data_IF_863351349423
#
_entry.id   IF_863351349423
#
_cell.length_a   1.000
_cell.length_b   1.000
_cell.length_c   1.000
_cell.angle_alpha   90.00
_cell.angle_beta   90.00
_cell.angle_gamma   90.00
#
_symmetry.space_group_name_H-M   'P 1'
#
loop_
_entity.id
_entity.type
_entity.pdbx_description
1 polymer ?
#
# COMPACT_ATOMS: atom_id res chain seq x y z
N UNK A 1 26.36 12.96 3.40
CA UNK A 1 25.13 12.29 4.43
C UNK A 1 23.75 12.32 3.95
N UNK A 2 23.06 11.51 3.66
CA UNK A 2 21.64 11.46 3.64
C UNK A 2 20.85 11.85 4.35
N UNK A 3 20.40 12.96 4.27
CA UNK A 3 19.42 12.95 4.69
C UNK A 3 17.74 12.18 4.77
N UNK A 4 17.74 11.58 5.57
CA UNK A 4 16.99 10.83 5.80
C UNK A 4 15.24 11.27 6.14
N UNK A 5 14.59 12.00 4.57
CA UNK A 5 12.87 12.79 4.69
C UNK A 5 12.70 11.52 5.35
N UNK A 6 12.09 11.20 6.61
CA UNK A 6 10.64 10.55 6.60
C UNK A 6 9.72 10.86 5.76
N UNK A 7 9.44 9.67 4.75
CA UNK A 7 8.86 10.71 3.79
C UNK A 7 7.64 10.44 3.73
N UNK A 8 7.46 11.80 3.36
CA UNK A 8 5.81 11.87 2.84
C UNK A 8 5.90 11.12 2.00
N UNK A 9 4.99 9.89 2.26
CA UNK A 9 4.84 8.80 1.54
C UNK A 9 3.75 9.32 0.48
N UNK A 10 4.87 9.66 -0.99
CA UNK A 10 4.40 10.87 -2.15
C UNK A 10 2.86 10.39 -2.57
N UNK A 11 2.25 11.72 -1.91
CA UNK A 11 0.58 11.62 -2.22
C UNK A 11 0.64 11.76 -4.22
N UNK A 12 1.51 11.26 -4.68
CA UNK A 12 1.30 10.79 -6.32
C UNK A 12 1.68 9.67 -6.38
N UNK A 13 2.59 8.47 -5.69
CA UNK A 13 2.69 7.36 -5.60
C UNK A 13 1.31 6.19 -5.19
N UNK A 14 0.71 7.46 -3.78
CA UNK A 14 -0.43 7.01 -3.42
C UNK A 14 -1.31 6.52 -4.52
N UNK A 15 -1.51 7.68 -5.04
CA UNK A 15 -2.85 8.21 -5.92
C UNK A 15 -2.37 7.38 -7.51
N UNK A 16 -0.94 6.82 -7.35
CA UNK A 16 -0.72 6.19 -9.04
C UNK A 16 -1.22 4.63 -8.74
N UNK A 17 -0.65 4.10 -7.74
CA UNK A 17 -1.25 2.74 -6.80
C UNK A 17 -2.73 2.99 -6.78
N UNK A 18 -3.52 3.68 -6.77
CA UNK A 18 -5.00 3.28 -6.08
C UNK A 18 -5.82 3.78 -7.81
N UNK A 19 -4.93 4.72 -8.41
CA UNK A 19 -5.70 4.63 -10.36
C UNK A 19 -4.94 3.05 -10.63
N UNK A 20 -4.02 2.17 -10.30
CA UNK A 20 -3.64 1.52 -11.32
C UNK A 20 -4.96 0.25 -11.09
N UNK A 21 -5.14 0.42 -9.44
CA UNK A 21 -5.91 -0.85 -9.04
C UNK A 21 -7.09 -0.45 -9.56
N UNK A 22 -7.96 0.79 -9.96
CA UNK A 22 -9.02 1.10 -10.45
C UNK A 22 -10.05 1.59 -9.07
N UNK A 23 -9.07 1.85 -7.82
CA UNK A 23 -9.92 1.63 -6.89
C UNK A 23 -10.15 0.97 -5.98
N UNK A 24 -9.60 -0.18 -6.20
CA UNK A 24 -10.15 -1.74 -5.98
C UNK A 24 -8.92 -2.20 -5.07
N UNK A 25 -9.79 -2.65 -3.83
CA UNK A 25 -9.22 -3.40 -2.91
C UNK A 25 -8.95 -5.09 -3.31
N UNK A 26 -7.11 -5.13 -3.42
CA UNK A 26 -6.74 -6.18 -4.12
C UNK A 26 -7.42 -7.69 -3.24
N UNK A 27 -7.43 -7.84 -2.00
CA UNK A 27 -7.92 -8.48 -1.23
C UNK A 27 -9.32 -8.73 -1.30
N UNK A 28 -10.27 -8.40 -1.45
CA UNK A 28 -11.72 -8.41 -0.85
C UNK A 28 -12.63 -7.66 -2.27
N UNK A 29 -11.47 -7.47 -3.45
CA UNK A 29 -12.36 -7.50 -4.85
C UNK A 29 -13.57 -6.21 -4.53
N UNK A 30 -13.51 -4.90 -3.53
CA UNK A 30 -14.57 -4.35 -3.70
C UNK A 30 -13.76 -2.95 -4.25
N UNK A 31 -14.52 -1.93 -4.64
CA UNK A 31 -14.66 -0.95 -5.30
C UNK A 31 -14.32 0.16 -3.79
N UNK A 32 -13.95 1.19 -3.62
CA UNK A 32 -13.83 2.06 -2.28
C UNK A 32 -13.00 3.44 -3.03
N UNK A 33 -13.85 4.45 -1.95
CA UNK A 33 -12.85 5.98 -2.18
C UNK A 33 -12.08 5.66 -1.77
N UNK A 34 -10.92 6.49 -2.03
CA UNK A 34 -9.93 6.84 -2.27
C UNK A 34 -9.07 7.19 -0.45
N UNK A 35 -10.35 8.03 -0.19
CA UNK A 35 -10.64 8.00 1.24
C UNK A 35 -10.32 7.04 2.14
N UNK A 36 -10.74 5.79 1.60
CA UNK A 36 -11.15 4.28 2.53
C UNK A 36 -9.84 3.83 1.67
N UNK A 37 -8.92 3.61 1.19
CA UNK A 37 -8.39 3.09 0.80
C UNK A 37 -6.74 3.63 1.52
N UNK A 38 -6.00 2.28 1.30
CA UNK A 38 -4.71 2.28 2.03
C UNK A 38 -3.67 2.13 0.90
N UNK A 39 -2.41 2.68 0.75
CA UNK A 39 -1.60 1.71 -0.42
C UNK A 39 -0.25 0.87 0.91
N UNK A 40 -0.32 -0.44 0.77
CA UNK A 40 0.02 -1.38 1.75
C UNK A 40 1.52 -1.95 0.80
N UNK A 41 1.69 -2.37 1.78
CA UNK A 41 3.63 -3.42 0.83
C UNK A 41 2.93 -4.80 0.14
N UNK A 42 3.07 -5.47 -0.13
CA UNK A 42 2.88 -6.90 -0.86
C UNK A 42 3.71 -7.75 -0.06
N UNK A 43 5.20 -7.54 0.09
CA UNK A 43 6.37 -8.37 0.68
C UNK A 43 6.51 -7.30 1.89
N UNK A 44 6.69 -7.27 3.47
CA UNK A 44 7.10 -6.55 4.25
C UNK A 44 8.46 -5.74 3.94
N UNK A 45 8.13 -4.28 4.09
CA UNK A 45 9.55 -3.24 3.73
C UNK A 45 10.92 -4.03 4.63
N UNK A 46 10.50 -4.39 5.98
CA UNK A 46 11.47 -4.43 7.08
C UNK A 46 12.18 -6.00 6.08
N UNK A 47 11.36 -7.22 5.06
CA UNK A 47 12.33 -7.58 4.63
C UNK A 47 13.25 -7.38 3.37
N UNK A 48 12.94 -7.27 2.85
CA UNK A 48 13.37 -6.60 1.35
C UNK A 48 13.59 -5.20 1.07
N UNK A 49 13.33 -4.17 2.11
CA UNK A 49 13.59 -2.69 2.18
C UNK A 49 13.18 -2.32 0.63
N UNK A 50 12.14 -3.24 -0.01
CA UNK A 50 11.43 -2.80 -1.27
C UNK A 50 10.69 -1.61 -1.27
N UNK A 51 10.50 -0.58 -1.46
CA UNK A 51 9.49 0.44 -1.41
C UNK A 51 8.78 0.66 -3.44
N UNK A 52 9.55 -0.07 -4.09
CA UNK A 52 8.93 -0.55 -5.40
C UNK A 52 7.26 0.07 -5.70
N UNK A 53 7.19 0.49 -6.56
CA UNK A 53 6.03 0.75 -7.36
C UNK A 53 4.87 -0.59 -7.36
N UNK A 54 5.83 -1.57 -7.68
CA UNK A 54 5.33 -2.93 -7.83
C UNK A 54 5.09 -3.98 -6.73
N UNK A 55 5.66 -3.33 -5.58
CA UNK A 55 5.97 -4.20 -4.00
C UNK A 55 4.31 -3.36 -3.61
N UNK A 56 4.06 -2.21 -3.83
CA UNK A 56 2.59 -1.34 -3.33
C UNK A 56 1.53 -2.26 -4.10
N UNK A 57 0.48 -2.36 -3.21
CA UNK A 57 -1.10 -2.42 -3.26
C UNK A 57 -2.32 -1.66 -2.73
N UNK A 58 -3.43 -1.97 -3.23
CA UNK A 58 -4.46 -1.09 -2.46
C UNK A 58 -5.07 -2.40 -2.14
N UNK A 59 -5.59 -1.72 -0.76
CA UNK A 59 -6.14 -2.40 0.34
C UNK A 59 -6.88 -1.25 1.29
N UNK A 60 -8.16 -1.75 1.52
CA UNK A 60 -9.51 -1.30 2.17
C UNK A 60 -8.65 -1.34 3.63
N UNK A 61 -8.68 -0.45 4.54
CA UNK A 61 -8.78 -0.52 5.84
C UNK A 61 -9.08 -1.37 6.57
N UNK A 62 -10.22 -2.22 6.50
CA UNK A 62 -10.46 -3.51 6.73
C UNK A 62 -9.59 -4.32 6.58
N UNK A 63 -9.21 -4.80 5.34
CA UNK A 63 -8.24 -5.80 4.98
C UNK A 63 -6.43 -5.47 5.36
N UNK A 64 -6.22 -4.08 5.10
CA UNK A 64 -5.26 -3.55 5.80
C UNK A 64 -4.89 -4.29 7.14
N UNK A 65 -6.13 -3.67 8.42
CA UNK A 65 -6.04 -3.95 9.34
C UNK A 65 -5.93 -5.74 9.87
N UNK A 66 -6.83 -6.39 8.50
CA UNK A 66 -6.47 -7.83 8.56
C UNK A 66 -5.32 -8.86 8.67
N UNK A 67 -4.79 -7.98 7.69
CA UNK A 67 -3.27 -8.16 7.27
C UNK A 67 -2.77 -8.14 7.94
N UNK A 68 -2.03 -6.45 8.86
CA UNK A 68 -1.42 -6.40 10.05
C UNK A 68 0.17 -6.96 9.62
N UNK A 69 1.04 -6.95 10.68
CA UNK A 69 2.35 -7.18 10.73
C UNK A 69 2.11 -8.76 10.38
N UNK A 70 1.17 -9.46 10.25
CA UNK A 70 1.15 -10.87 10.20
C UNK A 70 1.01 -11.15 8.92
N UNK A 71 2.62 -11.25 8.53
CA UNK A 71 2.89 -11.76 7.23
C UNK A 71 1.72 -13.15 6.50
N UNK A 72 0.95 -13.29 5.71
CA UNK A 72 0.34 -13.96 5.54
C UNK A 72 0.47 -14.74 4.22
N UNK A 73 2.22 -15.83 4.79
CA UNK A 73 2.42 -16.74 4.22
C UNK A 73 1.59 -18.30 4.21
#
# INVERSE_FOLDING_TARGET
MGITRRSTFDLHMRLAVFRRDGYTCVHCIRQFSAVLLEVDHVVPYSWTHDDSFENLQTLCRTCNRRKGDRYAG
#
